data_IF_944408821025
#
_entry.id   IF_944408821025
#
_cell.length_a   1.000
_cell.length_b   1.000
_cell.length_c   1.000
_cell.angle_alpha   90.00
_cell.angle_beta   90.00
_cell.angle_gamma   90.00
#
_symmetry.space_group_name_H-M   'P 1'
#
loop_
_entity.id
_entity.type
_entity.pdbx_description
1 polymer ?
#
# COMPACT_ATOMS: atom_id res chain seq x y z
N UNK A 1 22.86 -26.64 -5.70
CA UNK A 1 21.80 -25.46 -4.72
C UNK A 1 22.23 -24.52 -4.25
N UNK A 2 23.34 -24.13 -3.85
CA UNK A 2 23.46 -22.75 -3.74
C UNK A 2 23.82 -21.64 -4.92
N UNK A 3 23.67 -22.22 -5.98
CA UNK A 3 23.66 -20.88 -7.24
C UNK A 3 22.49 -20.68 -7.70
N UNK A 4 21.85 -21.71 -7.20
CA UNK A 4 19.75 -21.43 -7.90
C UNK A 4 19.56 -20.58 -6.21
N UNK A 5 20.02 -20.76 -5.61
CA UNK A 5 19.25 -19.72 -4.34
C UNK A 5 19.83 -18.43 -4.74
N UNK A 6 20.60 -18.28 -5.04
CA UNK A 6 21.62 -16.81 -5.49
C UNK A 6 20.92 -16.26 -6.52
N UNK A 7 20.36 -17.00 -7.74
CA UNK A 7 19.76 -16.97 -9.01
C UNK A 7 18.47 -16.47 -8.53
N UNK A 8 17.71 -17.01 -7.79
CA UNK A 8 16.32 -16.73 -7.59
C UNK A 8 16.30 -15.50 -6.21
N UNK A 9 17.56 -15.21 -5.55
CA UNK A 9 17.57 -13.76 -4.93
C UNK A 9 17.84 -13.09 -5.99
N UNK A 10 18.85 -13.13 -6.86
CA UNK A 10 18.51 -12.03 -7.77
C UNK A 10 17.23 -11.26 -8.47
N UNK A 11 17.18 -12.30 -9.18
CA UNK A 11 15.84 -12.51 -9.63
C UNK A 11 14.32 -11.90 -8.82
N UNK A 12 14.27 -12.04 -7.33
CA UNK A 12 12.96 -11.89 -6.59
C UNK A 12 13.94 -10.23 -6.22
N UNK A 13 15.25 -9.95 -6.07
CA UNK A 13 15.14 -8.32 -6.05
C UNK A 13 14.99 -7.31 -7.17
N UNK A 14 15.49 -8.09 -8.42
CA UNK A 14 15.29 -7.70 -9.42
C UNK A 14 13.58 -7.41 -9.69
N UNK A 15 12.70 -7.98 -9.42
CA UNK A 15 11.29 -8.07 -9.80
C UNK A 15 10.66 -7.00 -8.85
N UNK A 16 10.96 -6.69 -7.26
CA UNK A 16 11.09 -6.32 -5.99
C UNK A 16 11.35 -4.28 -6.04
N UNK A 17 12.63 -4.37 -7.27
CA UNK A 17 13.30 -2.98 -7.49
C UNK A 17 11.80 -2.46 -8.68
N UNK A 18 11.37 -3.16 -9.94
CA UNK A 18 10.66 -3.39 -10.77
C UNK A 18 9.24 -2.67 -10.37
N UNK A 19 8.94 -3.61 -8.87
CA UNK A 19 7.56 -3.64 -8.61
C UNK A 19 7.39 -2.25 -7.41
N UNK A 20 8.53 -1.70 -6.91
CA UNK A 20 8.26 -0.77 -5.99
C UNK A 20 8.58 0.40 -6.67
N UNK A 21 9.21 0.55 -8.24
CA UNK A 21 9.58 1.61 -9.15
C UNK A 21 7.83 2.31 -9.42
N UNK A 22 6.85 0.51 -9.82
CA UNK A 22 6.09 1.05 -10.26
C UNK A 22 4.79 1.52 -9.30
N UNK A 23 4.61 0.81 -8.32
CA UNK A 23 3.43 0.71 -7.07
C UNK A 23 3.83 2.11 -6.63
N UNK A 24 4.98 2.55 -5.73
CA UNK A 24 5.07 3.91 -5.66
C UNK A 24 4.52 5.48 -6.44
N UNK A 25 4.79 4.87 -7.87
CA UNK A 25 3.98 5.84 -8.65
C UNK A 25 2.82 5.98 -8.46
N UNK A 26 1.81 4.83 -8.58
CA UNK A 26 0.43 4.97 -8.29
C UNK A 26 -0.01 5.06 -6.68
N UNK A 27 1.43 4.89 -5.90
CA UNK A 27 0.64 5.11 -4.54
C UNK A 27 0.49 6.70 -4.21
N UNK A 28 2.03 7.50 -4.57
CA UNK A 28 2.53 8.67 -4.26
C UNK A 28 2.08 9.72 -5.41
N UNK A 29 1.62 9.32 -6.49
CA UNK A 29 1.63 10.19 -7.56
C UNK A 29 0.53 11.64 -7.72
N UNK A 30 0.05 11.02 -7.15
CA UNK A 30 -1.57 12.22 -6.99
C UNK A 30 -0.91 13.14 -5.43
N UNK A 31 -0.11 13.14 -4.53
CA UNK A 31 0.14 13.56 -3.27
C UNK A 31 1.23 14.16 -3.84
N UNK A 32 2.10 13.65 -4.62
CA UNK A 32 3.24 14.35 -5.37
C UNK A 32 2.31 15.46 -6.41
N UNK A 33 1.73 15.11 -6.70
CA UNK A 33 1.38 16.28 -8.32
C UNK A 33 0.67 17.26 -7.48
N UNK A 34 0.04 16.98 -6.70
CA UNK A 34 -0.73 18.12 -5.61
C UNK A 34 -0.11 19.06 -4.68
N UNK A 35 0.97 18.54 -4.99
CA UNK A 35 2.32 19.00 -3.92
C UNK A 35 1.85 19.73 -2.27
N UNK A 36 1.43 18.09 -2.00
CA UNK A 36 0.96 17.58 -0.48
C UNK A 36 2.63 17.03 -0.05
N UNK A 37 3.08 16.43 -0.88
CA UNK A 37 3.98 16.01 -0.82
C UNK A 37 5.53 16.22 -1.41
N UNK A 38 6.81 16.46 -1.28
CA UNK A 38 7.76 16.28 -2.00
C UNK A 38 8.11 14.91 -2.73
N UNK A 39 8.70 14.95 -3.54
CA UNK A 39 9.16 13.75 -4.28
C UNK A 39 10.29 12.94 -3.28
N UNK A 40 11.30 13.85 -2.61
CA UNK A 40 11.73 13.18 -1.84
C UNK A 40 11.09 12.39 -0.97
N UNK A 41 9.78 13.21 0.13
CA UNK A 41 9.45 12.74 1.03
C UNK A 41 8.54 11.13 0.78
N UNK A 42 7.95 11.59 -0.56
CA UNK A 42 7.12 10.51 -0.76
C UNK A 42 7.69 9.19 -1.10
N UNK A 43 9.15 9.51 -1.58
CA UNK A 43 9.68 7.98 -1.26
C UNK A 43 10.47 7.94 -0.62
N UNK A 44 10.37 8.47 0.73
CA UNK A 44 10.87 8.01 1.82
C UNK A 44 9.81 7.26 2.54
N UNK A 45 8.98 7.79 2.53
CA UNK A 45 7.51 7.47 3.26
C UNK A 45 6.76 6.00 2.30
N UNK A 46 6.86 6.20 0.99
CA UNK A 46 6.34 4.63 0.66
C UNK A 46 7.87 3.48 0.83
N UNK A 47 8.82 3.79 0.98
CA UNK A 47 10.20 3.05 1.23
C UNK A 47 9.72 2.16 2.71
N UNK A 48 9.79 3.49 3.71
CA UNK A 48 9.64 3.01 4.82
C UNK A 48 7.93 1.91 4.98
N UNK A 49 7.35 2.56 4.65
CA UNK A 49 5.62 1.61 4.33
C UNK A 49 5.86 0.47 3.88
N UNK A 50 6.42 0.56 2.71
CA UNK A 50 6.51 -0.58 1.88
C UNK A 50 7.40 -2.28 2.50
N UNK A 51 8.45 -1.45 2.87
CA UNK A 51 9.32 -2.76 3.79
C UNK A 51 8.14 -3.01 4.90
N UNK A 52 7.92 -2.34 5.84
CA UNK A 52 7.04 -2.59 7.13
C UNK A 52 5.99 -3.61 6.59
N UNK A 53 4.89 -2.78 5.49
CA UNK A 53 3.94 -3.84 4.97
C UNK A 53 4.68 -5.37 4.27
N UNK A 54 5.73 -5.40 3.15
CA UNK A 54 6.23 -6.56 3.03
C UNK A 54 6.96 -7.59 4.70
N UNK A 55 7.23 -7.32 5.27
CA UNK A 55 7.82 -7.42 6.98
C UNK A 55 6.64 -8.15 7.28
N UNK A 56 5.33 -7.47 7.76
CA UNK A 56 4.58 -7.95 8.60
C UNK A 56 3.05 -8.46 7.67
N UNK A 57 3.20 -8.49 6.85
CA UNK A 57 1.82 -9.05 5.66
C UNK A 57 2.56 -9.86 4.59
N UNK A 58 3.63 -10.12 4.06
CA UNK A 58 3.70 -10.44 2.93
C UNK A 58 4.09 -11.99 2.83
N UNK A 59 4.28 -12.56 4.13
CA UNK A 59 3.50 -13.92 4.28
C UNK A 59 2.36 -14.43 3.65
N UNK A 60 1.23 -13.65 4.19
CA UNK A 60 -0.24 -14.11 3.53
C UNK A 60 -0.19 -13.94 2.48
N UNK A 61 0.34 -13.09 1.36
CA UNK A 61 0.39 -12.57 -0.01
C UNK A 61 0.75 -13.69 -0.72
N UNK A 62 2.40 -14.23 0.04
CA UNK A 62 2.85 -15.36 -0.73
C UNK A 62 2.53 -16.69 -0.37
N UNK A 63 1.76 -17.01 0.51
CA UNK A 63 0.96 -17.98 0.50
C UNK A 63 -0.03 -18.20 -0.34
N UNK A 64 -1.06 -17.39 -0.30
CA UNK A 64 -2.25 -17.03 -1.33
C UNK A 64 -1.26 -17.35 -2.98
N UNK A 65 -0.43 -16.69 -3.10
CA UNK A 65 0.07 -16.72 -4.91
C UNK A 65 0.68 -18.25 -4.60
N UNK A 66 1.49 -18.62 -3.58
CA UNK A 66 2.03 -19.96 -3.99
C UNK A 66 0.84 -21.24 -4.05
N UNK A 67 -0.22 -20.89 -3.33
CA UNK A 67 -0.79 -22.10 -2.93
C UNK A 67 -2.31 -22.41 -3.69
N UNK A 68 -3.20 -20.82 -3.96
CA UNK A 68 -4.54 -20.24 -4.56
C UNK A 68 -4.54 -20.43 -5.98
N UNK A 69 -3.16 -20.19 -6.67
CA UNK A 69 -3.42 -19.80 -8.02
C UNK A 69 -3.38 -20.97 -9.02
N UNK A 70 -2.17 -21.57 -8.20
CA UNK A 70 -1.78 -23.36 -9.45
C UNK A 70 -1.78 -23.80 -7.83
N UNK A 71 -2.13 -25.84 -7.94
CA UNK A 71 -1.99 -26.40 -7.23
C UNK A 71 -0.16 -26.88 -6.91
N UNK A 72 0.40 -26.31 -6.18
CA UNK A 72 1.94 -26.99 -5.97
C UNK A 72 1.99 -28.32 -6.12
N UNK A 73 0.89 -29.39 -5.12
CA UNK A 73 1.10 -30.54 -5.64
C UNK A 73 0.95 -31.43 -6.87
N UNK A 74 0.68 -30.92 -8.00
CA UNK A 74 1.42 -31.11 -9.02
C UNK A 74 2.43 -31.24 -9.66
N UNK A 75 3.32 -30.54 -8.71
CA UNK A 75 4.96 -30.58 -9.10
C UNK A 75 5.47 -31.43 -8.16
N UNK A 76 4.93 -31.82 -7.35
CA UNK A 76 5.49 -33.28 -6.04
C UNK A 76 6.38 -33.94 -7.03
N UNK A 77 6.33 -34.76 -7.84
CA UNK A 77 6.75 -35.42 -8.81
C UNK A 77 8.43 -34.74 -10.07
N UNK A 78 7.98 -33.20 -9.54
CA UNK A 78 9.09 -32.55 -10.69
C UNK A 78 9.01 -31.33 -9.67
N UNK A 79 9.72 -31.69 -8.75
CA UNK A 79 10.14 -30.44 -7.96
C UNK A 79 10.86 -29.33 -8.44
N UNK A 80 11.97 -29.57 -9.19
CA UNK A 80 13.00 -28.81 -10.29
C UNK A 80 12.02 -28.11 -11.33
N UNK A 81 11.03 -28.56 -12.02
CA UNK A 81 9.91 -28.03 -12.91
C UNK A 81 9.44 -26.93 -12.39
N UNK A 82 8.75 -27.07 -10.97
CA UNK A 82 8.37 -25.95 -10.02
C UNK A 82 9.01 -24.62 -9.86
N UNK A 83 10.76 -24.95 -9.52
CA UNK A 83 11.63 -23.93 -9.23
C UNK A 83 11.76 -22.88 -10.73
N UNK A 84 12.41 -24.00 -11.46
CA UNK A 84 12.50 -23.57 -13.13
C UNK A 84 11.41 -22.81 -13.39
N UNK A 85 9.99 -22.77 -13.20
CA UNK A 85 8.97 -22.00 -13.56
C UNK A 85 8.84 -20.93 -12.51
N UNK A 86 8.78 -21.14 -11.27
CA UNK A 86 9.08 -19.71 -10.68
C UNK A 86 10.14 -18.68 -10.86
N UNK A 87 11.13 -19.21 -11.16
CA UNK A 87 12.20 -18.38 -12.41
C UNK A 87 11.53 -18.01 -13.21
N UNK A 88 11.01 -18.39 -14.31
CA UNK A 88 10.34 -18.01 -15.59
C UNK A 88 9.21 -16.58 -14.70
N UNK A 89 8.35 -17.42 -13.85
CA UNK A 89 7.11 -16.21 -13.57
C UNK A 89 8.22 -14.80 -13.30
N UNK A 90 9.33 -14.59 -12.30
CA UNK A 90 9.90 -13.48 -11.57
C UNK A 90 10.78 -13.09 -13.07
N UNK A 91 10.81 -13.22 -14.00
CA UNK A 91 11.77 -13.08 -15.05
C UNK A 91 10.34 -12.03 -15.81
N UNK A 92 9.35 -13.26 -15.88
CA UNK A 92 8.42 -12.36 -16.69
C UNK A 92 7.57 -11.17 -16.51
N UNK A 93 7.60 -11.54 -14.77
CA UNK A 93 6.95 -10.13 -14.03
C UNK A 93 7.93 -9.13 -14.10
N UNK A 94 9.51 -9.05 -13.81
CA UNK A 94 10.10 -8.14 -13.80
C UNK A 94 10.62 -7.42 -15.05
N UNK A 95 10.36 -8.48 -16.36
CA UNK A 95 10.25 -7.37 -17.51
C UNK A 95 9.05 -6.92 -17.94
N UNK A 96 7.89 -7.18 -17.44
CA UNK A 96 6.61 -6.28 -17.74
C UNK A 96 6.64 -5.31 -17.04
N UNK A 97 6.79 -5.48 -15.65
CA UNK A 97 7.01 -3.77 -14.90
C UNK A 97 8.07 -3.20 -15.44
N UNK A 98 9.14 -3.56 -16.09
CA UNK A 98 10.20 -2.66 -16.04
C UNK A 98 9.71 -2.22 -17.48
N UNK A 99 9.23 -2.51 -18.54
CA UNK A 99 8.44 -2.43 -19.92
C UNK A 99 7.31 -1.18 -19.46
N UNK A 100 6.50 -1.73 -18.57
CA UNK A 100 5.66 -0.86 -18.16
C UNK A 100 6.01 0.69 -17.51
N UNK A 101 6.85 0.65 -16.57
CA UNK A 101 7.25 1.87 -16.47
C UNK A 101 8.64 2.67 -17.09
N UNK A 102 9.12 1.80 -17.90
CA UNK A 102 9.68 2.46 -19.03
C UNK A 102 8.71 3.81 -19.98
N UNK A 103 7.88 3.00 -19.95
CA UNK A 103 6.95 4.07 -20.60
C UNK A 103 5.88 4.54 -19.79
N UNK A 104 5.61 5.00 -18.29
CA UNK A 104 5.23 5.58 -17.81
C UNK A 104 3.81 4.67 -17.98
N UNK A 105 3.59 3.68 -17.94
CA UNK A 105 2.24 3.09 -17.71
C UNK A 105 1.90 2.19 -16.55
N UNK A 106 1.35 2.58 -15.67
CA UNK A 106 0.86 2.30 -14.31
C UNK A 106 -0.54 1.11 -14.66
N UNK A 107 0.61 0.26 -14.35
CA UNK A 107 -0.12 -1.23 -14.49
C UNK A 107 0.00 -1.80 -12.42
N UNK A 108 -1.24 -3.34 -12.74
CA UNK A 108 -1.58 -3.97 -11.82
C UNK A 108 -0.36 -4.87 -11.42
N UNK A 109 0.52 -5.34 -10.08
CA UNK A 109 1.78 -6.06 -9.87
C UNK A 109 1.37 -6.95 -9.64
N UNK A 110 0.01 -7.44 -9.41
CA UNK A 110 -0.66 -8.69 -8.63
C UNK A 110 -1.58 -9.18 -9.81
N UNK A 111 -1.95 -8.56 -11.19
CA UNK A 111 -2.32 -9.21 -11.77
C UNK A 111 -1.19 -9.90 -12.61
N UNK A 112 0.30 -9.03 -13.29
CA UNK A 112 0.89 -9.63 -13.73
C UNK A 112 1.46 -10.91 -13.33
N UNK A 113 1.59 -11.29 -11.83
CA UNK A 113 2.28 -12.26 -11.10
C UNK A 113 0.75 -13.38 -11.15
N UNK A 114 -0.10 -13.03 -11.14
CA UNK A 114 -1.10 -14.07 -10.92
C UNK A 114 -1.48 -14.77 -12.46
N UNK A 115 -1.28 -13.81 -13.37
CA UNK A 115 -1.10 -14.18 -14.75
C UNK A 115 -0.27 -15.15 -15.16
N UNK A 116 1.43 -14.51 -14.90
CA UNK A 116 2.78 -15.33 -14.90
C UNK A 116 2.46 -16.75 -14.25
N UNK A 117 1.67 -17.17 -13.39
CA UNK A 117 1.97 -18.17 -12.68
C UNK A 117 0.92 -19.28 -13.28
N UNK A 118 -0.40 -18.54 -13.72
CA UNK A 118 -1.63 -19.22 -14.59
C UNK A 118 -0.46 -19.83 -15.74
N UNK A 119 -0.29 -18.77 -16.37
CA UNK A 119 0.13 -18.97 -17.72
C UNK A 119 1.60 -20.04 -17.58
N UNK A 120 2.73 -20.32 -16.47
CA UNK A 120 3.35 -21.24 -16.66
C UNK A 120 2.66 -22.60 -16.60
N UNK A 121 1.66 -22.35 -15.35
CA UNK A 121 1.31 -23.56 -14.78
C UNK A 121 0.45 -24.30 -16.05
N UNK A 122 -0.33 -23.52 -16.62
CA UNK A 122 -1.27 -23.85 -18.32
C UNK A 122 -0.32 -24.51 -19.42
N UNK A 123 0.99 -23.76 -19.09
CA UNK A 123 2.32 -24.55 -20.47
C UNK A 123 3.05 -25.98 -19.77
N UNK A 124 3.53 -26.41 -18.27
CA UNK A 124 3.70 -26.88 -17.92
C UNK A 124 3.59 -28.17 -17.37
N UNK A 125 2.19 -28.21 -16.97
CA UNK A 125 0.83 -29.07 -16.44
C UNK A 125 -0.06 -29.54 -17.72
N UNK A 126 -0.43 -28.61 -18.14
CA UNK A 126 -2.06 -28.01 -18.87
C UNK A 126 -2.96 -26.93 -17.91
N UNK A 127 -4.12 -27.04 -18.59
CA UNK A 127 -4.91 -25.75 -18.04
C UNK A 127 -5.46 -25.88 -16.84
N UNK A 128 -5.52 -27.65 -16.46
CA UNK A 128 -6.00 -28.27 -15.40
C UNK A 128 -5.56 -27.87 -13.95
N UNK A 129 -4.21 -27.83 -13.96
CA UNK A 129 -3.71 -27.30 -12.91
C UNK A 129 -3.77 -26.05 -12.36
N UNK A 130 -4.88 -25.07 -13.42
CA UNK A 130 -5.13 -23.29 -12.55
C UNK A 130 -6.44 -24.16 -11.84
N UNK A 131 -6.42 -23.33 -10.54
CA UNK A 131 -7.08 -22.89 -9.48
C UNK A 131 -8.24 -21.68 -10.17
N UNK A 132 -9.34 -22.25 -11.19
CA UNK A 132 -10.29 -21.50 -12.11
C UNK A 132 -11.10 -20.80 -10.60
N UNK A 133 -11.63 -21.37 -9.56
CA UNK A 133 -12.54 -20.49 -8.26
C UNK A 133 -11.89 -19.87 -8.02
N UNK A 134 -10.51 -20.33 -7.69
CA UNK A 134 -9.32 -19.03 -6.90
C UNK A 134 -9.53 -17.82 -7.92
N UNK A 135 -9.15 -17.88 -9.47
CA UNK A 135 -8.46 -17.06 -9.94
C UNK A 135 -9.89 -16.40 -10.43
N UNK A 136 -11.00 -17.03 -10.78
CA UNK A 136 -12.35 -15.96 -10.84
C UNK A 136 -12.71 -15.49 -9.46
N UNK A 137 -12.39 -15.54 -8.04
CA UNK A 137 -12.79 -14.71 -7.17
C UNK A 137 -11.81 -13.65 -7.17
N UNK A 138 -10.42 -13.75 -7.06
CA UNK A 138 -9.33 -12.61 -7.42
C UNK A 138 -9.88 -11.86 -8.81
N UNK A 139 -10.55 -11.93 -9.98
CA UNK A 139 -11.19 -11.26 -11.00
C UNK A 139 -11.84 -10.64 -11.08
N UNK A 140 -12.87 -11.08 -9.94
CA UNK A 140 -14.32 -10.65 -9.14
C UNK A 140 -13.39 -9.31 -8.51
N UNK A 141 -12.52 -9.19 -7.43
CA UNK A 141 -12.29 -8.49 -6.97
C UNK A 141 -11.74 -7.28 -7.45
N UNK A 142 -10.97 -7.79 -8.83
CA UNK A 142 -9.98 -6.55 -9.70
C UNK A 142 -11.38 -5.61 -9.77
N UNK A 143 -12.40 -6.24 -10.07
CA UNK A 143 -13.78 -5.34 -10.57
C UNK A 143 -14.44 -4.38 -9.34
N UNK A 144 -14.38 -5.12 -8.42
CA UNK A 144 -15.31 -4.73 -7.42
C UNK A 144 -14.92 -4.23 -6.75
N UNK A 145 -13.11 -4.37 -6.49
CA UNK A 145 -12.51 -3.49 -5.13
C UNK A 145 -12.54 -1.83 -5.74
N UNK A 146 -12.39 -1.72 -7.39
CA UNK A 146 -12.49 -0.38 -8.34
C UNK A 146 -13.47 0.50 -7.77
N UNK A 147 -14.08 -0.24 -8.03
CA UNK A 147 -15.83 0.59 -7.86
C UNK A 147 -16.09 0.86 -6.65
N UNK A 148 -16.41 0.18 -5.55
CA UNK A 148 -16.42 0.44 -3.99
C UNK A 148 -15.13 1.50 -3.48
N UNK A 149 -13.83 1.41 -4.11
CA UNK A 149 -13.20 1.92 -3.31
C UNK A 149 -13.39 4.10 -4.23
N UNK A 150 -13.40 3.40 -5.53
CA UNK A 150 -13.72 5.21 -6.05
C UNK A 150 -15.21 5.64 -5.74
N UNK A 151 -16.30 4.81 -5.59
CA UNK A 151 -17.26 5.37 -4.82
C UNK A 151 -17.28 5.74 -3.39
N UNK A 152 -16.41 5.21 -2.77
CA UNK A 152 -16.55 5.38 -1.23
C UNK A 152 -14.97 7.15 -1.34
N UNK A 153 -14.39 7.25 -2.37
CA UNK A 153 -13.20 8.47 -2.31
C UNK A 153 -14.11 9.42 -2.56
N UNK A 154 -15.15 9.33 -3.62
CA UNK A 154 -15.70 10.58 -4.44
C UNK A 154 -17.02 10.85 -3.07
N UNK A 155 -17.30 10.03 -2.59
CA UNK A 155 -18.16 10.31 -1.63
C UNK A 155 -17.85 11.32 -0.34
N UNK A 156 -16.03 10.75 -0.14
CA UNK A 156 -15.64 11.33 0.95
C UNK A 156 -15.12 12.57 0.53
N UNK A 157 -14.42 12.86 -0.62
CA UNK A 157 -14.21 14.25 -1.48
C UNK A 157 -15.63 15.41 -1.67
N UNK A 158 -16.84 14.74 -1.81
CA UNK A 158 -17.50 15.72 -1.76
C UNK A 158 -18.22 16.26 -0.62
N UNK A 159 -18.04 15.13 0.25
CA UNK A 159 -17.69 15.92 1.70
C UNK A 159 -17.04 16.81 2.14
N UNK A 160 -15.43 16.50 1.93
CA UNK A 160 -14.96 17.27 1.89
C UNK A 160 -14.93 18.95 1.54
N UNK A 161 -14.81 18.80 0.11
CA UNK A 161 -15.10 19.78 -1.01
C UNK A 161 -16.34 20.64 -0.49
N UNK A 162 -17.94 20.10 -0.15
CA UNK A 162 -18.96 21.38 0.28
C UNK A 162 -18.65 21.70 2.11
N UNK A 163 -18.02 20.87 2.75
CA UNK A 163 -17.96 21.00 3.80
C UNK A 163 -16.18 22.28 4.48
N UNK A 164 -15.54 22.11 3.55
CA UNK A 164 -13.99 23.03 3.35
C UNK A 164 -13.80 23.42 2.20
N UNK A 165 -13.72 22.49 0.97
CA UNK A 165 -13.49 23.67 0.02
C UNK A 165 -14.08 24.90 -0.86
N UNK A 166 -15.21 24.66 -0.48
CA UNK A 166 -16.41 25.48 -1.10
C UNK A 166 -16.96 27.08 -0.07
N UNK A 167 -16.52 26.62 1.05
CA UNK A 167 -16.64 27.83 2.52
C UNK A 167 -15.50 28.81 1.88
N UNK A 168 -16.09 30.02 2.25
CA UNK A 168 -15.74 31.13 2.00
C UNK A 168 -14.23 31.33 3.05
N UNK A 169 -14.00 30.57 4.46
CA UNK A 169 -13.30 30.52 5.53
C UNK A 169 -12.26 29.44 5.41
N UNK A 170 -12.01 28.28 4.12
CA UNK A 170 -11.61 27.54 3.90
C UNK A 170 -10.57 27.11 5.10
N UNK A 171 -9.14 27.98 5.50
CA UNK A 171 -8.55 27.55 6.72
C UNK A 171 -9.26 27.23 8.20
N UNK A 172 -10.22 28.07 8.44
CA UNK A 172 -10.68 28.18 9.53
C UNK A 172 -11.94 26.39 10.00
N UNK A 173 -12.31 25.92 8.36
CA UNK A 173 -12.88 24.93 8.26
C UNK A 173 -11.91 23.88 8.25
N UNK A 174 -11.22 23.84 7.81
CA UNK A 174 -10.24 23.18 7.80
C UNK A 174 -9.76 22.54 9.13
N UNK A 175 -8.99 23.86 10.17
CA UNK A 175 -8.85 23.75 11.95
C UNK A 175 -9.97 22.53 12.42
N UNK A 176 -11.02 22.80 11.81
CA UNK A 176 -11.97 22.39 13.05
C UNK A 176 -12.92 21.03 12.18
N UNK A 177 -12.10 20.82 11.21
CA UNK A 177 -12.38 19.41 10.58
C UNK A 177 -10.81 18.30 10.53
N UNK A 178 -9.84 19.02 10.75
CA UNK A 178 -8.48 18.21 10.83
C UNK A 178 -8.52 17.18 12.42
N UNK A 179 -8.98 17.53 13.45
CA UNK A 179 -9.23 15.98 14.19
C UNK A 179 -10.57 15.09 13.85
N UNK A 180 -11.61 15.35 13.41
CA UNK A 180 -12.09 14.24 12.74
C UNK A 180 -11.71 13.16 11.62
N UNK A 181 -11.17 14.57 10.24
CA UNK A 181 -10.63 13.75 8.90
C UNK A 181 -9.33 12.66 10.14
N UNK A 182 -8.43 13.36 10.87
CA UNK A 182 -7.37 12.51 11.18
C UNK A 182 -7.93 11.45 12.18
N UNK A 183 -9.18 11.44 12.72
CA UNK A 183 -9.70 10.17 13.51
C UNK A 183 -10.32 8.96 12.69
N UNK A 184 -10.88 9.39 11.56
CA UNK A 184 -11.42 8.41 10.23
C UNK A 184 -10.52 7.56 9.90
N UNK A 185 -9.34 9.15 9.08
CA UNK A 185 -8.09 8.15 8.61
C UNK A 185 -7.41 7.07 9.09
N UNK A 186 -7.07 7.50 11.01
CA UNK A 186 -6.19 6.91 11.92
C UNK A 186 -7.51 5.43 12.28
N UNK A 187 -8.55 5.81 12.36
CA UNK A 187 -9.58 4.69 13.01
C UNK A 187 -9.54 3.59 11.74
N UNK A 188 -9.56 3.69 10.66
CA UNK A 188 -10.21 2.82 9.56
C UNK A 188 -8.60 2.40 9.29
N UNK A 189 -7.11 2.75 9.55
CA UNK A 189 -5.91 2.37 9.35
C UNK A 189 -5.69 1.67 10.65
N UNK A 190 -6.75 1.81 11.77
CA UNK A 190 -6.63 1.51 13.01
C UNK A 190 -7.26 -0.14 13.24
N UNK A 191 -8.27 -0.13 12.95
CA UNK A 191 -9.13 -0.93 12.54
C UNK A 191 -8.22 -2.34 11.99
N UNK A 192 -7.96 -1.95 10.23
CA UNK A 192 -7.07 -2.97 9.73
C UNK A 192 -5.74 -3.53 9.94
N UNK A 193 -4.93 -2.22 10.43
CA UNK A 193 -3.16 -2.77 10.71
C UNK A 193 -2.78 -2.53 11.71
N UNK A 194 -3.35 -1.92 12.93
CA UNK A 194 -3.13 -1.56 13.95
C UNK A 194 -3.02 -3.28 14.82
N UNK A 195 -3.88 -4.07 14.76
CA UNK A 195 -3.68 -5.45 15.46
C UNK A 195 -2.68 -6.46 14.89
N UNK A 196 -2.49 -6.22 13.74
CA UNK A 196 -1.15 -6.85 13.23
C UNK A 196 0.28 -6.33 13.75
N UNK A 197 0.29 -5.33 13.71
CA UNK A 197 1.25 -4.45 14.31
C UNK A 197 1.71 -4.39 15.59
N UNK A 198 0.64 -4.54 16.24
CA UNK A 198 0.41 -4.67 18.27
C UNK A 198 0.29 -5.91 18.53
N UNK A 199 0.25 -6.81 17.72
CA UNK A 199 -0.03 -8.50 18.24
C UNK A 199 1.28 -8.82 18.95
N UNK A 200 2.70 -8.39 18.64
CA UNK A 200 4.00 -8.31 18.92
C UNK A 200 4.32 -8.41 20.59
N UNK A 201 3.28 -7.18 20.65
CA UNK A 201 3.40 -6.77 21.86
C UNK A 201 2.73 -6.72 22.90
N UNK A 202 1.01 -7.08 22.55
CA UNK A 202 -0.04 -7.56 22.91
C UNK A 202 1.00 -8.97 23.65
N UNK A 203 1.00 -9.56 23.10
CA UNK A 203 1.28 -11.15 23.81
C UNK A 203 2.85 -11.19 24.59
N UNK A 204 3.50 -10.16 24.57
CA UNK A 204 4.37 -9.70 25.04
C UNK A 204 3.42 -9.37 26.80
N UNK A 205 2.74 -8.48 26.96
CA UNK A 205 2.29 -8.01 27.86
C UNK A 205 1.50 -8.90 28.77
N UNK A 206 0.91 -9.97 27.68
CA UNK A 206 0.39 -10.97 28.25
C UNK A 206 0.94 -11.82 28.82
N UNK A 207 2.10 -12.03 28.54
CA UNK A 207 2.91 -13.56 28.67
C UNK A 207 3.71 -13.12 30.07
N UNK A 208 4.68 -11.61 29.98
CA UNK A 208 5.17 -11.22 30.61
C UNK A 208 4.47 -10.52 32.33
N UNK A 209 3.31 -9.63 32.06
CA UNK A 209 2.49 -9.18 33.12
C UNK A 209 1.14 -9.79 33.48
N UNK A 210 1.25 -10.80 32.85
CA UNK A 210 -0.20 -11.69 33.37
C UNK A 210 -1.44 -10.59 33.31
N UNK A 211 -1.47 -9.83 32.39
CA UNK A 211 -2.58 -8.62 32.28
C UNK A 211 -3.13 -9.58 31.09
N UNK A 212 -4.77 -9.99 31.28
CA UNK A 212 -5.17 -10.48 29.63
C UNK A 212 -6.09 -8.85 29.28
N UNK A 213 -5.44 -8.24 28.11
CA UNK A 213 -5.71 -7.03 27.33
C UNK A 213 -6.60 -7.58 26.26
N UNK A 214 -7.80 -6.86 26.09
CA UNK A 214 -8.58 -7.28 24.77
C UNK A 214 -7.69 -6.90 23.57
N UNK A 215 -8.02 -8.02 22.68
CA UNK A 215 -7.11 -7.51 21.06
C UNK A 215 -7.12 -6.08 20.80
N UNK A 216 -8.10 -5.28 20.97
CA UNK A 216 -8.77 -4.41 19.86
C UNK A 216 -8.16 -3.00 21.02
N UNK A 217 -7.45 -3.34 22.29
CA UNK A 217 -7.74 -2.25 23.33
C UNK A 217 -6.15 -1.49 22.83
N UNK A 218 -5.29 -2.04 22.86
CA UNK A 218 -3.67 -1.47 22.51
C UNK A 218 -4.05 -0.58 20.98
N UNK A 219 -4.16 -1.46 19.77
CA UNK A 219 -4.72 -0.69 18.03
C UNK A 219 -5.83 0.35 18.85
N UNK A 220 -6.53 0.24 19.50
CA UNK A 220 -7.38 1.31 19.81
C UNK A 220 -6.64 2.54 20.44
N UNK A 221 -6.16 2.01 21.12
CA UNK A 221 -5.20 3.53 22.32
C UNK A 221 -4.52 4.12 21.75
N UNK A 222 -3.35 3.29 20.75
CA UNK A 222 -2.13 3.69 19.57
C UNK A 222 -2.61 4.41 18.37
N UNK A 223 -3.51 3.83 18.12
CA UNK A 223 -4.61 4.97 16.50
C UNK A 223 -5.12 5.92 17.43
N UNK A 224 -5.97 5.99 18.59
CA UNK A 224 -6.20 7.61 19.67
C UNK A 224 -5.27 8.65 19.41
N UNK A 225 -3.85 8.34 19.84
CA UNK A 225 -2.70 8.68 20.27
C UNK A 225 -2.40 9.16 19.00
N UNK A 226 -2.28 8.45 17.90
CA UNK A 226 -1.72 9.16 16.39
C UNK A 226 -2.53 9.93 15.44
N UNK A 227 -3.56 9.73 16.01
CA UNK A 227 -4.83 10.79 15.44
C UNK A 227 -4.62 12.44 16.13
N UNK A 228 -4.49 11.81 17.68
CA UNK A 228 -4.10 12.88 18.25
C UNK A 228 -2.80 13.96 17.94
N UNK A 229 -1.89 13.02 17.52
CA UNK A 229 -0.25 13.53 17.44
C UNK A 229 -0.60 14.38 15.63
N UNK A 230 -1.17 14.06 15.26
CA UNK A 230 -1.57 13.65 13.71
C UNK A 230 -2.04 15.40 13.03
N UNK A 231 -3.69 15.37 14.60
CA UNK A 231 -4.24 16.72 14.79
C UNK A 231 -3.15 17.59 14.83
N UNK A 232 -2.54 17.49 15.55
CA UNK A 232 -1.63 18.43 16.60
C UNK A 232 -0.55 19.42 15.46
N UNK A 233 0.08 18.19 14.89
CA UNK A 233 1.23 17.97 13.34
C UNK A 233 0.49 19.33 12.54
N UNK A 234 -1.24 18.88 12.28
CA UNK A 234 -1.60 19.63 11.05
C UNK A 234 -2.10 20.92 11.43
N UNK A 235 -2.95 21.10 12.96
CA UNK A 235 -2.79 22.52 13.39
C UNK A 235 -1.10 23.79 13.34
N UNK A 236 -0.04 22.80 13.58
CA UNK A 236 0.56 23.84 13.45
C UNK A 236 1.18 24.23 12.22
N UNK A 237 1.33 23.30 11.31
CA UNK A 237 1.35 23.53 10.17
C UNK A 237 0.60 24.60 8.95
N UNK A 238 -0.72 24.30 9.71
CA UNK A 238 -2.12 25.45 9.28
C UNK A 238 -1.40 26.84 10.12
N UNK A 239 -1.24 27.34 11.07
CA UNK A 239 -0.36 28.16 11.73
C UNK A 239 0.66 28.84 11.09
N UNK A 240 1.42 28.23 10.93
CA UNK A 240 2.81 28.27 10.09
C UNK A 240 2.05 28.99 8.86
N UNK A 241 1.27 28.26 7.58
CA UNK A 241 1.18 28.91 7.02
C UNK A 241 0.24 30.19 6.80
N UNK A 242 -0.34 29.98 7.80
CA UNK A 242 -1.45 31.64 7.95
C UNK A 242 -0.04 32.39 8.05
N UNK A 243 0.56 32.63 9.46
CA UNK A 243 1.49 33.06 9.75
C UNK A 243 2.45 33.91 7.74
N UNK A 244 2.76 33.09 7.40
CA UNK A 244 3.03 32.75 5.94
C UNK A 244 2.03 33.94 4.98
N UNK A 245 1.19 33.71 5.04
CA UNK A 245 0.42 34.54 4.28
C UNK A 245 0.32 35.82 4.63
N UNK A 246 0.05 36.49 5.94
CA UNK A 246 -0.49 37.52 6.37
C UNK A 246 1.11 38.15 6.32
N UNK A 247 2.10 37.66 6.39
CA UNK A 247 3.63 38.28 6.15
C UNK A 247 3.37 38.56 4.43
N UNK A 248 3.00 38.04 3.88
CA UNK A 248 2.83 38.04 2.25
C UNK A 248 1.69 39.35 1.72
N UNK A 249 1.04 39.24 2.46
CA UNK A 249 0.02 40.84 2.36
C UNK A 249 0.74 41.70 3.03
N UNK A 250 1.41 41.67 3.78
CA UNK A 250 2.07 43.24 4.57
C UNK A 250 3.14 43.53 3.84
N UNK A 251 4.00 42.23 3.20
CA UNK A 251 5.13 42.53 2.29
C UNK A 251 5.23 41.99 1.02
N UNK A 252 4.14 42.26 -0.18
CA UNK A 252 4.26 41.88 -1.45
C UNK A 252 5.44 41.87 -2.04
N UNK A 253 5.77 40.62 -2.60
CA UNK A 253 6.90 40.88 -3.35
C UNK A 253 7.44 41.92 -4.35
N UNK A 254 8.30 42.44 -4.19
CA UNK A 254 8.65 43.61 -5.11
C UNK A 254 8.39 42.93 -6.73
N UNK A 255 7.69 43.38 -7.97
CA UNK A 255 7.59 43.11 -9.05
C UNK A 255 9.38 43.20 -9.32
N UNK A 256 9.86 41.99 -9.84
CA UNK A 256 10.80 42.20 -10.37
C UNK A 256 10.96 43.00 -11.99
N UNK A 257 11.85 43.67 -12.32
CA UNK A 257 11.81 44.71 -13.60
C UNK A 257 11.83 44.05 -14.53
#
# INVERSE_FOLDING_TARGET
MPMTLVIVAILAFYVACNLGANDVANAMGTSVGSKAVTLKQAIMIAGVLEFTGAVLFGHEVSETLATKVANPSLFAATPQLLVTGMMTVLISCGVWLQIATARGLPVSSSHAVVGAIAGFSAVAIGIGAIEWSSIGLITIGWIVTPLISGTIAALFYSQIKRWILDQPNQITQLKEWIPWLSAILLGVFGVIVLPSLTQPLTNFVIEQVGFNIPAYDIPLFTGALAAVGLTLISWRQLEVEESREQKREKFPPVPLP
#
